data_IF_775006062907
#
_entry.id   IF_775006062907
#
_cell.length_a   1.000
_cell.length_b   1.000
_cell.length_c   1.000
_cell.angle_alpha   90.00
_cell.angle_beta   90.00
_cell.angle_gamma   90.00
#
_symmetry.space_group_name_H-M   'P 1'
#
loop_
_entity.id
_entity.type
_entity.pdbx_description
1 polymer ?
#
# COMPACT_ATOMS: atom_id res chain seq x y z
N UNK A 1 -6.57 -0.60 16.94
CA UNK A 1 -6.74 0.98 16.79
C UNK A 1 -5.89 1.48 17.61
N UNK A 2 -5.44 2.75 17.94
CA UNK A 2 -4.81 3.68 18.52
C UNK A 2 -4.68 5.16 18.08
N UNK A 3 -5.39 5.96 18.23
CA UNK A 3 -5.99 7.35 17.61
C UNK A 3 -4.36 7.74 17.04
N UNK A 4 -3.21 7.42 17.53
CA UNK A 4 -1.90 7.99 17.47
C UNK A 4 -0.75 7.15 17.10
N UNK A 5 -0.22 7.57 15.78
CA UNK A 5 1.18 6.38 15.92
C UNK A 5 2.15 7.25 14.91
N UNK A 6 2.91 6.71 14.33
CA UNK A 6 3.78 7.37 13.85
C UNK A 6 4.84 7.20 12.38
N UNK A 7 4.54 7.71 11.48
CA UNK A 7 4.73 7.80 10.30
C UNK A 7 6.30 8.34 9.51
N UNK A 8 7.28 7.80 8.76
CA UNK A 8 7.78 8.33 8.30
C UNK A 8 7.97 8.45 6.82
N UNK A 9 7.94 9.85 6.24
CA UNK A 9 8.06 9.93 4.99
C UNK A 9 9.25 10.63 4.13
N UNK A 10 9.55 10.13 3.27
CA UNK A 10 10.21 10.65 2.14
C UNK A 10 10.49 10.53 0.65
N UNK A 11 11.00 11.33 0.15
CA UNK A 11 10.76 11.80 -1.12
C UNK A 11 11.94 11.64 -1.77
N UNK A 12 12.64 10.97 -3.02
CA UNK A 12 13.65 11.32 -3.92
C UNK A 12 13.55 11.82 -5.18
N UNK A 13 14.22 12.68 -5.60
CA UNK A 13 13.78 12.75 -7.02
C UNK A 13 14.69 12.07 -8.03
N UNK A 14 14.49 12.45 -8.89
CA UNK A 14 14.68 11.23 -10.15
C UNK A 14 14.86 9.63 -9.42
N UNK A 15 14.68 9.09 -9.32
CA UNK A 15 13.86 7.38 -8.69
C UNK A 15 12.39 7.27 -9.50
N UNK A 16 12.06 5.92 -8.89
CA UNK A 16 10.84 5.78 -9.27
C UNK A 16 10.70 4.55 -8.16
N UNK A 17 9.44 4.27 -7.90
CA UNK A 17 8.54 2.91 -7.27
C UNK A 17 9.79 1.90 -7.06
N UNK A 18 10.86 1.32 -7.68
CA UNK A 18 11.27 -0.01 -7.73
C UNK A 18 13.13 0.41 -7.04
N UNK A 19 13.59 1.71 -7.06
CA UNK A 19 14.48 2.73 -6.36
C UNK A 19 13.72 2.73 -4.70
N UNK A 20 12.83 3.21 -4.62
CA UNK A 20 11.98 2.65 -3.20
C UNK A 20 11.61 1.75 -2.61
N UNK A 21 11.52 0.45 -3.35
CA UNK A 21 12.14 -0.86 -3.16
C UNK A 21 13.17 -1.59 -2.43
N UNK A 22 14.16 -1.01 -3.67
CA UNK A 22 15.32 -1.05 -2.67
C UNK A 22 16.29 -0.80 -1.54
N UNK A 23 15.93 1.00 -1.36
CA UNK A 23 15.57 1.63 -0.60
C UNK A 23 15.08 0.90 0.75
N UNK A 24 14.14 0.65 0.42
CA UNK A 24 13.26 -0.16 1.46
C UNK A 24 13.84 -1.79 2.46
N UNK A 25 14.09 -2.36 1.43
CA UNK A 25 14.68 -3.37 1.62
C UNK A 25 16.29 -3.72 2.35
N UNK A 26 16.83 -2.47 1.85
CA UNK A 26 18.23 -2.07 2.07
C UNK A 26 17.91 -1.72 3.62
N UNK A 27 16.76 -0.64 4.19
CA UNK A 27 16.55 -0.11 5.63
C UNK A 27 16.20 -0.99 6.19
N UNK A 28 15.20 -1.96 5.78
CA UNK A 28 14.99 -2.65 6.80
C UNK A 28 15.93 -3.97 7.42
N UNK A 29 16.64 -4.03 6.54
CA UNK A 29 18.71 -4.94 6.49
C UNK A 29 18.96 -4.16 7.83
N UNK A 30 19.42 -3.11 7.47
CA UNK A 30 20.19 -2.29 7.89
C UNK A 30 20.05 -1.92 9.88
N UNK A 31 18.49 -1.55 9.71
CA UNK A 31 18.28 -1.37 10.83
C UNK A 31 17.73 -2.67 11.87
N UNK A 32 17.07 -4.05 11.51
CA UNK A 32 17.87 -4.87 11.87
C UNK A 32 19.03 -5.55 12.46
N UNK A 33 19.80 -5.63 11.76
CA UNK A 33 21.33 -5.62 11.48
C UNK A 33 21.58 -4.54 13.32
N UNK A 34 21.68 -3.54 12.62
CA UNK A 34 21.94 -2.32 13.88
C UNK A 34 21.22 -2.32 15.05
N UNK A 35 20.23 -2.75 15.01
CA UNK A 35 19.15 -3.18 16.34
C UNK A 35 19.27 -4.22 16.87
N UNK A 36 19.06 -5.21 16.38
CA UNK A 36 18.77 -6.97 16.98
C UNK A 36 20.53 -7.75 16.71
N UNK A 37 21.37 -7.18 16.03
CA UNK A 37 22.20 -7.63 15.65
C UNK A 37 22.04 -9.08 14.10
N UNK A 38 21.22 -8.99 13.86
CA UNK A 38 20.64 -10.06 13.22
C UNK A 38 19.33 -9.65 12.32
N UNK A 39 19.15 -10.17 10.95
CA UNK A 39 18.41 -10.12 10.05
C UNK A 39 17.23 -10.91 9.97
N UNK A 40 17.46 -12.12 10.96
CA UNK A 40 16.36 -13.03 11.23
C UNK A 40 16.16 -13.00 12.68
N UNK A 41 14.96 -12.16 12.69
CA UNK A 41 13.75 -11.77 13.55
C UNK A 41 13.07 -12.76 13.94
N UNK A 42 12.80 -12.81 15.43
CA UNK A 42 11.60 -13.65 15.98
C UNK A 42 9.83 -12.88 15.94
N UNK A 43 9.15 -13.59 15.56
CA UNK A 43 7.84 -12.49 15.71
C UNK A 43 6.85 -13.77 15.77
N UNK A 44 6.35 -13.91 17.17
CA UNK A 44 5.50 -14.96 17.95
C UNK A 44 6.39 -16.47 17.43
N UNK A 45 5.18 -17.09 17.00
CA UNK A 45 5.88 -18.18 16.74
C UNK A 45 6.91 -18.19 15.05
N UNK A 46 6.84 -17.31 14.43
CA UNK A 46 7.75 -17.47 13.34
C UNK A 46 8.79 -16.39 13.16
N UNK A 47 9.82 -17.10 12.33
CA UNK A 47 10.91 -16.11 12.13
C UNK A 47 10.98 -15.32 10.73
N UNK A 48 11.17 -14.31 10.79
CA UNK A 48 11.34 -13.36 9.85
C UNK A 48 12.85 -12.88 9.52
N UNK A 49 12.94 -13.44 7.69
CA UNK A 49 14.33 -13.66 7.41
C UNK A 49 14.11 -12.08 6.19
N UNK A 50 14.97 -10.87 7.17
CA UNK A 50 14.86 -9.44 6.32
C UNK A 50 16.45 -9.33 5.46
N UNK A 51 17.27 -10.62 5.78
CA UNK A 51 18.37 -10.71 5.20
C UNK A 51 18.57 -11.05 3.66
N UNK A 52 17.45 -12.32 3.37
CA UNK A 52 16.73 -11.94 2.16
C UNK A 52 16.21 -11.45 1.16
N UNK A 53 16.23 -11.73 -0.50
CA UNK A 53 15.55 -10.78 -1.23
C UNK A 53 13.93 -10.84 -1.11
N UNK A 54 13.75 -9.55 -1.08
CA UNK A 54 11.59 -9.39 -0.67
C UNK A 54 11.33 -10.10 -2.15
N UNK A 55 10.33 -10.99 -1.88
CA UNK A 55 9.38 -11.15 -3.01
C UNK A 55 8.87 -10.21 -3.52
N UNK A 56 8.49 -10.03 -4.63
CA UNK A 56 8.01 -9.10 -5.64
C UNK A 56 6.55 -9.69 -6.38
N UNK A 57 5.66 -9.62 -5.78
CA UNK A 57 3.99 -9.70 -6.51
C UNK A 57 3.45 -8.90 -7.25
N UNK A 58 3.11 -9.26 -8.37
CA UNK A 58 2.04 -8.02 -8.74
C UNK A 58 0.38 -8.11 -8.00
N UNK A 59 -0.08 -7.54 -7.49
CA UNK A 59 -1.32 -7.56 -6.92
C UNK A 59 -2.67 -8.99 -7.94
N UNK A 60 -1.95 -8.52 -9.29
CA UNK A 60 -3.23 -9.65 -10.20
C UNK A 60 -2.36 -11.01 -9.88
N UNK A 61 -0.83 -11.09 -9.69
CA UNK A 61 -0.27 -12.43 -9.12
C UNK A 61 -0.58 -12.95 -8.34
N UNK A 62 -0.49 -11.60 -7.04
CA UNK A 62 -1.27 -12.40 -5.91
C UNK A 62 -2.49 -12.75 -5.59
N UNK A 63 -3.60 -12.22 -5.96
CA UNK A 63 -4.58 -12.64 -6.16
C UNK A 63 -4.90 -14.04 -6.75
N UNK A 64 -4.14 -14.34 -8.09
CA UNK A 64 -4.40 -15.38 -8.38
C UNK A 64 -3.71 -16.57 -8.12
N UNK A 65 -2.57 -16.15 -6.97
CA UNK A 65 -1.58 -17.39 -6.23
C UNK A 65 -2.61 -17.46 -5.20
N UNK A 66 -3.11 -16.90 -4.37
CA UNK A 66 -3.92 -17.53 -3.23
C UNK A 66 -5.83 -17.48 -3.30
N UNK A 67 -5.79 -16.62 -3.82
CA UNK A 67 -7.41 -16.78 -4.87
C UNK A 67 -7.80 -17.80 -5.66
N UNK A 68 -6.88 -17.64 -6.42
CA UNK A 68 -7.34 -18.54 -7.93
C UNK A 68 -8.20 -18.11 -9.40
N UNK A 69 -8.17 -17.11 -8.70
CA UNK A 69 -8.83 -15.98 -9.76
C UNK A 69 -7.44 -14.89 -10.39
N UNK A 70 -7.75 -15.14 -12.15
CA UNK A 70 -7.16 -14.83 -12.87
C UNK A 70 -7.25 -13.26 -13.32
N UNK A 71 -7.37 -11.99 -12.43
CA UNK A 71 -7.55 -10.50 -13.53
C UNK A 71 -7.81 -10.31 -14.01
N UNK A 72 -6.49 -11.04 -14.63
CA UNK A 72 -5.97 -10.62 -15.78
C UNK A 72 -7.00 -10.99 -17.25
N UNK A 73 -8.23 -11.56 -16.60
CA UNK A 73 -8.74 -12.26 -17.86
C UNK A 73 -10.09 -11.41 -17.17
N UNK A 74 -10.52 -11.18 -16.39
CA UNK A 74 -11.26 -10.06 -15.94
C UNK A 74 -11.53 -8.60 -16.43
N UNK A 75 -12.35 -7.95 -17.70
CA UNK A 75 -12.03 -6.86 -18.42
C UNK A 75 -13.59 -5.86 -18.01
N UNK A 76 -14.55 -6.26 -17.00
CA UNK A 76 -15.62 -5.36 -17.28
C UNK A 76 -15.74 -5.33 -15.83
N UNK A 77 -16.42 -4.06 -15.06
CA UNK A 77 -16.96 -4.29 -13.62
C UNK A 77 -18.02 -4.97 -13.32
N UNK A 78 -18.69 -5.20 -14.68
CA UNK A 78 -19.63 -6.14 -13.89
C UNK A 78 -18.98 -8.35 -13.74
N UNK A 79 -18.26 -8.19 -14.84
CA UNK A 79 -17.45 -9.19 -14.84
C UNK A 79 -16.84 -9.47 -13.23
N UNK A 80 -16.17 -8.38 -12.69
CA UNK A 80 -15.38 -8.20 -11.47
C UNK A 80 -16.74 -8.14 -10.49
N UNK A 81 -17.90 -7.85 -10.38
CA UNK A 81 -18.82 -7.71 -9.40
C UNK A 81 -19.10 -9.11 -9.40
N UNK A 82 -19.47 -9.62 -10.65
CA UNK A 82 -20.18 -11.45 -10.65
C UNK A 82 -18.97 -12.42 -9.86
N UNK A 83 -17.66 -12.05 -9.76
CA UNK A 83 -17.03 -13.03 -9.16
C UNK A 83 -17.21 -12.48 -7.80
N UNK A 84 -17.12 -11.36 -7.52
CA UNK A 84 -17.56 -11.09 -6.12
C UNK A 84 -18.31 -11.69 -5.26
N UNK A 85 -19.62 -11.56 -5.84
CA UNK A 85 -21.06 -12.45 -5.80
C UNK A 85 -21.19 -13.71 -5.64
N UNK A 86 -20.39 -14.57 -6.37
CA UNK A 86 -19.59 -15.96 -6.29
C UNK A 86 -18.66 -16.55 -5.45
N UNK A 87 -17.92 -15.86 -5.01
CA UNK A 87 -17.20 -15.61 -3.46
C UNK A 87 -17.44 -14.75 -2.32
N UNK A 88 -18.90 -14.85 -1.89
CA UNK A 88 -19.19 -13.75 -1.21
C UNK A 88 -18.69 -12.54 -1.02
N UNK A 89 -17.86 -12.11 -1.28
CA UNK A 89 -17.22 -10.80 -1.20
C UNK A 89 -18.63 -9.55 -0.99
N UNK A 90 -18.72 -8.73 -0.51
CA UNK A 90 -19.60 -7.48 0.17
C UNK A 90 -18.49 -6.54 -0.74
N UNK A 91 -19.40 -5.76 -1.50
CA UNK A 91 -18.69 -4.27 -2.44
C UNK A 91 -19.88 -3.51 -2.33
N UNK A 92 -19.93 -2.30 -2.60
CA UNK A 92 -20.64 -1.47 -2.75
C UNK A 92 -20.98 -1.06 -4.39
N UNK A 93 -21.97 -0.68 -5.04
CA UNK A 93 -22.55 -0.39 -6.07
C UNK A 93 -21.54 0.51 -7.13
N UNK A 94 -20.83 1.46 -6.42
CA UNK A 94 -20.20 2.23 -6.81
C UNK A 94 -18.52 1.56 -7.47
N UNK A 95 -18.22 0.44 -6.67
CA UNK A 95 -16.64 -0.14 -7.02
C UNK A 95 -16.79 -0.64 -8.54
N UNK A 96 -15.66 -0.53 -8.59
CA UNK A 96 -15.47 -0.84 -10.09
C UNK A 96 -14.18 -1.88 -10.12
N UNK A 97 -13.93 -2.60 -10.90
CA UNK A 97 -12.99 -3.78 -11.44
C UNK A 97 -11.94 -3.18 -10.45
N UNK A 98 -11.28 -2.36 -10.17
CA UNK A 98 -10.08 -2.38 -9.61
C UNK A 98 -10.25 -2.59 -7.81
N UNK A 99 -11.53 -1.60 -7.52
CA UNK A 99 -11.80 -1.93 -6.14
C UNK A 99 -11.99 -3.48 -6.08
N UNK A 100 -13.00 -3.82 -6.73
CA UNK A 100 -13.30 -5.73 -6.41
C UNK A 100 -11.54 -6.59 -6.51
N UNK A 101 -11.03 -5.69 -7.25
CA UNK A 101 -9.39 -6.59 -6.94
C UNK A 101 -8.74 -6.45 -5.82
N UNK A 102 -8.84 -5.15 -5.56
CA UNK A 102 -8.64 -4.96 -3.79
C UNK A 102 -9.50 -5.73 -2.99
N UNK A 103 -10.35 -5.77 -2.76
CA UNK A 103 -11.00 -6.79 -1.96
C UNK A 103 -10.87 -7.90 -1.76
N UNK A 104 -10.57 -8.70 -2.90
CA UNK A 104 -9.89 -9.63 -3.20
C UNK A 104 -8.24 -10.15 -3.09
N UNK A 105 -8.44 -8.94 -3.08
CA UNK A 105 -6.96 -9.36 -2.24
C UNK A 105 -6.62 -8.99 -0.62
N UNK A 106 -7.35 -7.93 0.09
CA UNK A 106 -7.66 -8.07 1.46
C UNK A 106 -8.09 -9.59 2.02
N UNK A 107 -9.03 -10.16 1.14
CA UNK A 107 -9.96 -11.00 2.07
C UNK A 107 -8.89 -13.02 1.50
N UNK A 108 -8.17 -12.69 0.76
CA UNK A 108 -7.15 -14.15 0.00
C UNK A 108 -5.90 -13.91 0.63
N UNK A 109 -5.57 -12.42 0.59
CA UNK A 109 -3.78 -12.48 0.42
C UNK A 109 -3.22 -11.77 1.57
N UNK A 110 -3.76 -11.09 2.30
CA UNK A 110 -3.06 -10.41 2.95
C UNK A 110 -2.77 -11.34 3.87
N UNK A 111 -3.60 -12.43 4.59
CA UNK A 111 -2.99 -12.84 5.58
C UNK A 111 -1.86 -14.12 5.95
N UNK A 112 -1.78 -14.16 4.10
CA UNK A 112 -0.65 -15.07 3.64
C UNK A 112 0.90 -14.81 3.57
N UNK A 113 1.07 -13.42 3.73
CA UNK A 113 1.90 -12.78 3.51
C UNK A 113 3.07 -12.55 4.88
N UNK A 114 3.73 -13.58 5.06
CA UNK A 114 3.95 -13.56 6.29
C UNK A 114 5.77 -13.15 6.10
N UNK A 115 6.35 -13.83 4.87
CA UNK A 115 7.54 -13.24 5.14
C UNK A 115 8.05 -11.72 4.13
N UNK A 116 8.66 -10.43 4.17
CA UNK A 116 8.50 -9.68 3.72
C UNK A 116 8.67 -10.35 2.28
N UNK A 117 7.42 -9.08 1.85
CA UNK A 117 6.68 -9.40 0.15
C UNK A 117 6.21 -7.89 -0.44
N UNK A 118 7.07 -6.80 -1.18
CA UNK A 118 6.48 -6.37 -1.96
C UNK A 118 4.94 -6.68 -2.77
N UNK A 119 3.71 -6.01 -2.50
CA UNK A 119 2.81 -6.61 -3.48
C UNK A 119 2.54 -4.97 -4.65
N UNK A 120 2.96 -4.82 -5.85
CA UNK A 120 3.02 -4.39 -6.72
C UNK A 120 1.73 -3.76 -7.63
N UNK A 121 1.81 -2.47 -8.53
CA UNK A 121 0.90 -2.58 -9.62
C UNK A 121 -0.62 -2.83 -9.05
N UNK A 122 -0.81 -1.86 -8.27
CA UNK A 122 -2.09 -1.37 -7.87
C UNK A 122 -3.08 -1.18 -8.44
N UNK A 123 -4.43 -1.14 -8.68
CA UNK A 123 -5.25 -0.55 -9.39
C UNK A 123 -5.08 1.26 -9.64
N UNK A 124 -5.66 1.54 -10.49
CA UNK A 124 -5.91 2.66 -10.81
C UNK A 124 -6.82 3.90 -9.77
N UNK A 125 -7.98 3.21 -9.40
CA UNK A 125 -9.38 3.22 -8.70
C UNK A 125 -8.74 3.83 -7.63
N UNK A 126 -7.56 3.03 -6.87
CA UNK A 126 -6.86 3.09 -5.60
C UNK A 126 -6.14 3.40 -5.48
N UNK A 127 -5.25 4.47 -6.37
CA UNK A 127 -4.51 5.14 -6.11
C UNK A 127 -4.29 6.44 -6.86
N UNK A 128 -4.82 7.51 -6.67
CA UNK A 128 -5.19 8.51 -6.72
C UNK A 128 -4.13 9.87 -7.30
N UNK A 129 -2.68 9.36 -6.24
CA UNK A 129 -1.58 9.91 -6.70
C UNK A 129 -0.28 9.65 -7.24
N UNK A 130 -0.67 8.39 -7.86
CA UNK A 130 0.28 7.74 -8.38
C UNK A 130 0.58 7.62 -10.10
N UNK A 131 2.03 7.83 -10.39
CA UNK A 131 1.95 7.55 -11.86
C UNK A 131 1.13 6.09 -12.17
N UNK A 132 0.34 6.25 -13.55
CA UNK A 132 0.17 5.15 -14.26
C UNK A 132 1.58 4.47 -15.03
N UNK A 133 1.52 3.08 -14.87
CA UNK A 133 2.31 1.95 -15.79
C UNK A 133 1.98 3.00 -17.37
N UNK A 134 3.11 2.95 -17.47
CA UNK A 134 3.19 3.06 -19.00
C UNK A 134 3.04 1.57 -20.10
N UNK A 135 3.33 0.57 -19.58
CA UNK A 135 2.75 -0.86 -20.32
C UNK A 135 1.35 -1.21 -20.17
N UNK A 136 0.36 -0.67 -18.87
CA UNK A 136 -0.86 -0.93 -18.85
C UNK A 136 -1.17 0.08 -17.90
N UNK A 137 -2.05 0.99 -18.16
CA UNK A 137 -2.60 2.74 -17.68
C UNK A 137 -3.58 2.16 -16.89
N UNK A 138 -4.01 1.00 -16.30
CA UNK A 138 -4.86 0.35 -15.36
C UNK A 138 -4.70 0.09 -14.23
N UNK A 139 -3.32 0.31 -14.04
CA UNK A 139 -2.71 0.28 -12.94
C UNK A 139 -1.29 1.35 -12.71
N UNK A 140 -0.80 1.22 -11.74
CA UNK A 140 0.24 2.22 -11.35
C UNK A 140 1.66 1.86 -10.57
N UNK A 141 2.10 2.48 -10.71
CA UNK A 141 3.90 2.25 -10.17
C UNK A 141 3.63 2.50 -8.34
N UNK A 142 3.46 1.85 -8.23
CA UNK A 142 2.86 1.46 -6.58
C UNK A 142 3.21 0.20 -6.02
N UNK A 143 3.57 0.28 -4.56
CA UNK A 143 3.67 -1.23 -4.51
C UNK A 143 3.49 -0.64 -2.42
N UNK A 144 2.95 -1.68 -1.78
CA UNK A 144 3.07 -2.13 -0.52
C UNK A 144 4.29 -3.41 0.15
N UNK A 145 4.73 -2.90 1.03
CA UNK A 145 5.23 -3.62 1.53
C UNK A 145 4.41 -4.55 2.61
N UNK A 146 4.62 -5.94 2.74
CA UNK A 146 3.38 -7.09 3.65
C UNK A 146 4.31 -7.84 4.38
N UNK A 147 4.37 -7.67 5.86
CA UNK A 147 5.47 -8.76 6.71
C UNK A 147 4.41 -9.03 7.70
N UNK A 148 4.00 -10.43 7.84
CA UNK A 148 2.73 -11.10 8.64
C UNK A 148 1.92 -10.56 8.17
N UNK A 149 1.19 -10.54 7.38
CA UNK A 149 -0.05 -9.86 6.79
C UNK A 149 -0.54 -8.63 7.63
N UNK A 150 0.67 -7.86 7.69
CA UNK A 150 0.31 -6.06 8.39
C UNK A 150 1.19 -5.69 6.82
N UNK A 151 0.75 -4.37 6.17
CA UNK A 151 1.31 -3.36 5.35
C UNK A 151 2.58 -2.45 6.70
N UNK A 152 3.76 -2.61 5.84
CA UNK A 152 4.50 -1.87 7.00
C UNK A 152 5.22 -0.61 6.06
N UNK A 153 5.07 -0.44 4.76
CA UNK A 153 5.13 0.74 3.93
C UNK A 153 4.47 0.97 2.85
N UNK A 154 3.98 1.63 2.42
CA UNK A 154 3.24 2.39 1.25
C UNK A 154 4.07 3.09 0.63
N UNK A 155 4.20 2.59 -1.04
CA UNK A 155 5.17 3.84 -2.09
C UNK A 155 4.85 3.74 -3.41
N UNK A 156 5.19 5.01 -4.12
CA UNK A 156 4.79 4.73 -5.55
C UNK A 156 5.88 6.37 -5.79
N UNK A 157 5.84 5.75 -7.39
CA UNK A 157 6.21 7.09 -8.62
C UNK A 157 5.06 7.90 -8.15
N UNK A 158 5.50 9.09 -7.85
CA UNK A 158 4.72 10.18 -7.80
C UNK A 158 4.11 10.95 -8.91
N UNK A 159 2.53 11.35 -8.82
CA UNK A 159 1.88 11.02 -10.46
C UNK A 159 2.40 12.82 -10.37
N UNK A 160 3.01 13.62 -11.34
CA UNK A 160 4.04 14.76 -11.65
C UNK A 160 3.29 15.47 -13.00
N UNK A 161 2.11 14.58 -13.37
CA UNK A 161 1.33 14.98 -14.91
C UNK A 161 0.10 15.85 -14.15
N UNK A 162 0.10 17.27 -13.87
CA UNK A 162 -0.98 17.99 -13.64
C UNK A 162 -2.63 17.69 -14.56
N UNK A 163 -2.26 17.89 -15.39
CA UNK A 163 -3.57 17.10 -16.50
C UNK A 163 -4.35 15.62 -15.38
N UNK A 164 -3.64 14.57 -15.75
CA UNK A 164 -3.77 13.58 -14.85
C UNK A 164 -4.21 13.73 -13.72
N UNK A 165 -3.10 14.57 -12.95
CA UNK A 165 -3.88 14.65 -11.62
C UNK A 165 -5.01 15.24 -11.69
N UNK A 166 -5.69 16.37 -12.44
CA UNK A 166 -6.60 16.93 -12.21
C UNK A 166 -7.50 16.26 -12.15
N UNK A 167 -7.37 14.70 -13.12
CA UNK A 167 -8.40 14.10 -13.96
C UNK A 167 -8.94 13.62 -12.64
N UNK A 168 -7.88 12.81 -11.89
CA UNK A 168 -8.05 11.81 -10.76
C UNK A 168 -8.58 12.77 -9.80
N UNK A 169 -7.91 14.11 -9.38
CA UNK A 169 -9.28 15.17 -8.09
C UNK A 169 -10.57 14.91 -8.89
N UNK A 170 -11.04 15.02 -9.95
CA UNK A 170 -12.08 15.29 -10.75
C UNK A 170 -13.12 13.45 -10.50
N UNK A 171 -12.27 12.69 -10.40
CA UNK A 171 -12.88 11.54 -10.36
C UNK A 171 -13.19 11.11 -8.25
N UNK A 172 -12.05 11.98 -7.94
CA UNK A 172 -12.38 11.84 -6.61
C UNK A 172 -13.54 12.51 -5.92
N UNK A 173 -13.93 13.70 -6.50
CA UNK A 173 -14.80 14.54 -5.71
C UNK A 173 -16.33 13.85 -6.48
N UNK A 174 -16.19 13.08 -7.46
CA UNK A 174 -17.40 12.46 -7.56
C UNK A 174 -17.59 11.24 -6.45
N UNK A 175 -16.80 10.08 -6.45
CA UNK A 175 -16.63 9.35 -5.37
C UNK A 175 -17.42 9.95 -4.02
N UNK A 176 -16.54 11.18 -3.20
CA UNK A 176 -17.14 12.28 -2.47
C UNK A 176 -18.90 12.43 -2.32
N UNK A 177 -19.59 12.91 -3.30
CA UNK A 177 -20.72 12.85 -3.73
C UNK A 177 -21.82 12.17 -3.55
N UNK A 178 -20.89 10.34 -4.15
CA UNK A 178 -21.48 9.42 -3.88
C UNK A 178 -21.35 8.59 -2.45
N UNK A 179 -20.70 9.36 -1.56
CA UNK A 179 -20.72 8.68 0.06
C UNK A 179 -19.27 8.34 0.33
N UNK A 180 -18.57 8.19 -0.18
CA UNK A 180 -17.41 7.96 0.04
C UNK A 180 -16.27 8.84 0.59
N UNK A 181 -16.33 9.14 2.31
CA UNK A 181 -15.68 9.94 2.92
C UNK A 181 -14.67 10.06 3.05
N UNK A 182 -13.54 9.02 2.24
CA UNK A 182 -12.48 8.64 2.47
C UNK A 182 -11.72 9.68 1.02
N UNK A 183 -12.76 9.94 0.16
CA UNK A 183 -11.97 10.53 -1.38
C UNK A 183 -11.86 12.11 -1.05
N UNK A 184 -10.72 12.22 -1.68
CA UNK A 184 -9.91 13.49 -1.53
C UNK A 184 -10.71 14.67 -2.43
N UNK A 185 -10.60 15.65 -1.84
CA UNK A 185 -11.23 16.96 -2.69
C UNK A 185 -10.04 17.48 -3.47
N UNK A 186 -10.38 18.29 -4.51
CA UNK A 186 -9.63 18.93 -5.23
C UNK A 186 -9.04 19.97 -4.44
N UNK A 187 -7.45 20.11 -4.83
CA UNK A 187 -6.32 20.78 -4.13
C UNK A 187 -5.77 21.63 -5.34
N UNK A 188 -6.05 22.71 -5.77
CA UNK A 188 -6.02 23.48 -6.03
C UNK A 188 -4.48 24.00 -6.56
N UNK A 189 -4.06 24.31 -5.00
CA UNK A 189 -2.63 24.50 -4.57
C UNK A 189 -1.55 23.67 -4.88
N UNK A 190 -1.81 22.65 -4.91
CA UNK A 190 -1.00 21.17 -5.19
C UNK A 190 -1.22 21.60 -6.70
N UNK A 191 -2.11 21.22 -7.30
CA UNK A 191 -2.72 21.22 -8.60
C UNK A 191 -1.39 22.38 -9.37
N UNK A 192 -1.10 23.65 -9.00
CA UNK A 192 -0.50 24.94 -9.35
C UNK A 192 0.77 24.50 -8.89
N UNK A 193 1.32 23.85 -7.75
CA UNK A 193 2.72 23.33 -7.49
C UNK A 193 3.54 22.41 -9.01
N UNK A 194 2.71 21.33 -9.34
CA UNK A 194 2.39 20.31 -10.18
C UNK A 194 2.54 20.93 -11.66
N UNK A 195 1.87 22.26 -11.94
CA UNK A 195 2.05 22.90 -13.24
C UNK A 195 3.59 23.75 -13.25
N UNK A 196 3.85 24.51 -12.30
CA UNK A 196 5.05 24.75 -11.98
C UNK A 196 6.48 23.69 -12.18
N UNK A 197 6.31 22.31 -11.52
CA UNK A 197 7.28 21.38 -12.20
C UNK A 197 7.59 20.76 -11.41
N UNK A 198 7.32 19.11 -11.25
CA UNK A 198 7.95 18.21 -10.35
C UNK A 198 8.45 17.43 -11.29
N UNK A 199 10.20 16.96 -10.83
CA UNK A 199 11.04 15.93 -11.25
C UNK A 199 10.17 14.59 -11.37
N UNK A 200 10.77 13.50 -11.91
CA UNK A 200 10.26 12.11 -11.40
C UNK A 200 10.71 11.71 -9.91
N UNK A 201 9.97 11.56 -9.31
CA UNK A 201 9.86 11.48 -7.73
C UNK A 201 9.74 10.07 -6.99
N UNK A 202 10.13 9.21 -6.54
CA UNK A 202 9.68 8.26 -5.59
C UNK A 202 9.15 8.81 -4.29
N UNK A 203 8.24 8.20 -3.49
CA UNK A 203 7.64 8.85 -2.67
C UNK A 203 7.50 7.23 -1.66
N UNK A 204 7.59 7.79 -0.34
CA UNK A 204 7.28 6.47 0.34
C UNK A 204 6.74 6.94 1.88
N UNK A 205 6.00 6.44 2.60
CA UNK A 205 5.57 6.44 3.82
C UNK A 205 5.86 5.10 4.25
N UNK A 206 6.40 4.99 5.94
CA UNK A 206 6.37 3.47 6.82
C UNK A 206 6.43 4.21 7.93
N UNK A 207 5.46 2.85 8.07
CA UNK A 207 4.90 2.75 9.79
C UNK A 207 5.75 2.71 10.51
N UNK A 208 6.32 3.62 11.60
CA UNK A 208 7.80 3.35 12.53
C UNK A 208 7.00 2.46 13.24
N UNK A 209 5.64 2.56 14.04
CA UNK A 209 5.66 1.88 14.96
C UNK A 209 5.08 0.05 14.82
N UNK A 210 4.68 -0.26 13.49
CA UNK A 210 4.92 -0.77 12.86
C UNK A 210 6.30 -2.12 12.88
N UNK A 211 7.08 -1.25 12.67
CA UNK A 211 8.70 -1.61 12.12
C UNK A 211 9.33 -1.98 13.83
N UNK A 212 8.98 -0.74 14.78
CA UNK A 212 9.51 -1.04 15.92
C UNK A 212 8.70 -2.23 16.41
N UNK A 213 7.09 -3.08 16.05
CA UNK A 213 6.67 -3.90 16.89
C UNK A 213 7.09 -5.29 16.63
N UNK A 214 7.28 -5.16 14.77
CA UNK A 214 8.29 -6.62 14.25
C UNK A 214 9.81 -6.45 15.07
N UNK A 215 10.70 -5.23 15.25
CA UNK A 215 11.76 -5.47 15.63
C UNK A 215 11.86 -5.95 16.90
N UNK A 216 11.02 -5.53 18.23
CA UNK A 216 10.69 -5.72 19.20
C UNK A 216 10.30 -7.44 20.09
N UNK A 217 9.46 -7.81 18.55
CA UNK A 217 8.44 -8.76 18.59
C UNK A 217 7.07 -8.71 19.83
N UNK A 218 6.73 -7.56 19.17
CA UNK A 218 5.42 -6.68 20.28
C UNK A 218 4.06 -6.82 19.21
N UNK A 219 2.87 -7.58 19.77
CA UNK A 219 1.79 -8.17 19.25
C UNK A 219 1.29 -6.32 19.01
N UNK A 220 1.09 -5.73 19.97
CA UNK A 220 -0.02 -4.46 19.90
C UNK A 220 0.73 -3.62 19.87
N UNK A 221 0.51 -2.05 19.35
CA UNK A 221 0.78 -0.91 19.38
C UNK A 221 1.35 -0.22 20.50
N UNK A 222 0.08 -0.59 21.34
CA UNK A 222 0.83 0.17 22.70
C UNK A 222 1.46 -0.42 23.04
N UNK A 223 2.38 -1.53 23.00
CA UNK A 223 3.74 -1.81 23.81
C UNK A 223 4.86 -1.11 23.27
N UNK A 224 5.04 -0.13 22.12
CA UNK A 224 5.87 0.50 21.76
C UNK A 224 5.41 1.94 21.64
N UNK A 225 4.64 2.36 21.95
CA UNK A 225 4.40 3.67 21.97
C UNK A 225 4.99 4.36 23.80
N UNK A 226 5.61 5.70 23.51
CA UNK A 226 5.64 6.09 24.76
C UNK A 226 4.97 6.18 25.81
N UNK A 227 4.00 6.72 25.24
CA UNK A 227 2.46 7.60 26.09
C UNK A 227 1.56 6.97 25.09
N UNK A 228 0.82 5.88 25.04
CA UNK A 228 -0.78 5.22 24.81
C UNK A 228 -1.43 5.79 25.57
N UNK A 229 -2.49 6.14 24.46
CA UNK A 229 -4.10 6.80 25.09
C UNK A 229 -4.54 5.55 26.09
N UNK A 230 -4.83 5.69 27.28
CA UNK A 230 -5.30 4.87 28.14
C UNK A 230 -6.73 5.42 28.34
N UNK A 231 -7.78 4.22 28.72
CA UNK A 231 -8.99 4.65 29.51
C UNK A 231 -8.60 5.29 31.18
N UNK A 232 -9.55 6.44 31.24
CA UNK A 232 -9.49 6.76 32.61
C UNK A 232 -9.64 5.86 33.65
N UNK A 233 -9.24 6.43 34.79
CA UNK A 233 -9.04 5.29 35.88
C UNK A 233 -10.58 5.40 36.43
N UNK A 234 -11.49 5.98 36.70
CA UNK A 234 -12.39 7.09 36.84
C UNK A 234 -13.80 6.03 36.80
#
# INVERSE_FOLDING_TARGET
>A
HNPEFTLMELYQAYTDYHGMMDLTENMFRYVANEVCGTTCVPYGDLMIDLGKPFERLTMIDAVKKYAGVDFSEVKTDEEAKKLADERHIEYEARHKRGDILNLFFEEYVEEHLVQPTFIMDHPVEISPLTKRKPSNPDYVERFELFITGREMCNAYSELNDPIDQRQRFEAQEELLKQGDDEANRIDEDFLRALEIGMPPTGGIGYGIDRLVMLLTNSSAIRDVLLFPTMKSLD
#
